data_IF_900228454087
#
_entry.id   IF_900228454087
#
_cell.length_a   1.000
_cell.length_b   1.000
_cell.length_c   1.000
_cell.angle_alpha   90.00
_cell.angle_beta   90.00
_cell.angle_gamma   90.00
#
_symmetry.space_group_name_H-M   'P 1'
#
loop_
_entity.id
_entity.type
_entity.pdbx_description
1 polymer ?
#
# COMPACT_ATOMS: atom_id res chain seq x y z
N UNK A 1 1.74 -20.03 -6.70
CA UNK A 1 2.18 -20.80 -4.92
C UNK A 1 1.30 -19.14 -4.44
N UNK A 2 0.56 -19.82 -3.51
CA UNK A 2 0.17 -19.19 -2.41
C UNK A 2 1.15 -19.65 -1.26
N UNK A 3 1.06 -17.71 -0.70
CA UNK A 3 2.44 -17.08 0.44
C UNK A 3 3.38 -16.62 -0.29
N UNK A 4 3.80 -16.30 -1.55
CA UNK A 4 5.12 -15.49 -1.58
C UNK A 4 4.86 -14.13 -1.62
N UNK A 5 3.83 -13.67 -0.82
CA UNK A 5 3.69 -11.99 -0.06
C UNK A 5 3.34 -10.95 -1.36
N UNK A 6 2.74 -11.39 -2.19
CA UNK A 6 2.48 -10.39 -3.59
C UNK A 6 1.29 -9.48 -2.88
N UNK A 7 0.06 -10.26 -2.21
CA UNK A 7 -1.32 -9.41 -1.41
C UNK A 7 -0.78 -8.40 -0.34
N UNK A 8 0.02 -8.84 0.04
CA UNK A 8 0.53 -8.55 1.25
C UNK A 8 1.21 -6.82 1.09
N UNK A 9 2.46 -7.65 0.19
CA UNK A 9 3.22 -5.98 -0.81
C UNK A 9 1.92 -5.43 -1.64
N UNK A 10 1.22 -5.67 -2.14
CA UNK A 10 0.04 -4.84 -2.61
C UNK A 10 -0.25 -3.83 -1.86
N UNK A 11 -1.16 -4.48 -0.49
CA UNK A 11 -1.26 -3.96 0.65
C UNK A 11 -0.43 -2.72 0.83
N UNK A 12 0.35 -2.86 0.95
CA UNK A 12 1.62 -2.15 1.42
C UNK A 12 1.93 -0.82 0.73
N UNK A 13 1.73 -1.19 -0.21
CA UNK A 13 2.00 0.26 -1.73
C UNK A 13 0.87 0.88 -1.25
N UNK A 14 -0.47 0.48 -1.25
CA UNK A 14 -2.00 1.15 -1.14
C UNK A 14 -2.01 1.59 0.42
N UNK A 15 -0.57 1.35 1.47
CA UNK A 15 -1.34 1.77 2.54
C UNK A 15 -2.67 0.62 3.38
N UNK A 16 -2.99 0.19 3.33
CA UNK A 16 -4.17 -1.06 3.50
C UNK A 16 -3.60 -2.20 4.35
N UNK A 17 -2.61 -2.08 4.96
CA UNK A 17 -1.62 -2.82 5.57
C UNK A 17 -2.73 -3.69 6.90
N UNK A 18 -3.39 -4.96 7.63
CA UNK A 18 -3.97 -4.85 8.69
C UNK A 18 -3.35 -4.23 9.85
N UNK A 19 -4.22 -4.01 11.01
CA UNK A 19 -4.06 -3.52 12.30
C UNK A 19 -2.74 -4.00 12.80
N UNK A 20 -1.73 -3.46 13.10
CA UNK A 20 -0.63 -4.12 14.11
C UNK A 20 0.48 -4.65 12.78
N UNK A 21 0.25 -4.44 11.73
CA UNK A 21 1.58 -4.54 10.35
C UNK A 21 1.92 -3.80 9.98
N UNK A 22 2.91 -3.52 10.27
CA UNK A 22 4.21 -2.33 9.83
C UNK A 22 5.37 -2.61 8.82
N UNK A 23 5.40 -2.13 7.91
CA UNK A 23 6.53 -2.39 7.11
C UNK A 23 8.18 -2.18 7.93
N UNK A 24 9.34 -3.45 8.20
CA UNK A 24 10.14 -3.30 9.44
C UNK A 24 11.05 -2.36 8.53
N UNK A 25 10.96 -2.08 7.05
CA UNK A 25 12.18 -1.77 6.63
C UNK A 25 12.08 -1.39 5.01
N UNK A 26 12.73 -0.84 4.21
CA UNK A 26 12.80 -0.51 2.77
C UNK A 26 11.96 0.80 3.04
N UNK A 27 11.33 0.99 1.08
CA UNK A 27 10.82 1.88 1.00
C UNK A 27 9.81 1.61 -0.53
N UNK A 28 8.75 2.41 -0.48
CA UNK A 28 8.11 2.12 -1.83
C UNK A 28 7.79 3.43 -2.43
N UNK A 29 8.62 3.95 -3.82
CA UNK A 29 8.51 4.95 -4.43
C UNK A 29 7.69 4.99 -5.65
N UNK A 30 7.09 6.20 -5.36
CA UNK A 30 6.03 7.00 -6.30
C UNK A 30 5.83 8.17 -6.52
N UNK A 31 6.37 8.66 -8.12
CA UNK A 31 6.58 9.99 -8.22
C UNK A 31 7.40 10.95 -7.49
N UNK A 32 8.73 10.19 -6.77
CA UNK A 32 10.03 10.67 -6.13
C UNK A 32 9.75 10.50 -4.66
N UNK A 33 8.04 9.99 -4.47
CA UNK A 33 7.67 9.81 -2.95
C UNK A 33 7.63 8.71 -2.53
N UNK A 34 8.42 8.99 -1.22
CA UNK A 34 7.84 7.20 -0.47
C UNK A 34 6.47 7.29 -0.19
N UNK A 35 5.84 6.21 -0.40
CA UNK A 35 4.94 6.14 0.18
C UNK A 35 4.93 5.57 1.59
N UNK A 36 5.86 5.04 2.04
CA UNK A 36 5.15 4.34 3.72
C UNK A 36 5.31 5.48 4.50
N UNK A 37 5.86 6.99 4.24
CA UNK A 37 6.38 7.47 5.46
C UNK A 37 4.95 8.54 4.98
N UNK A 38 4.10 8.59 4.14
CA UNK A 38 3.13 9.32 4.15
C UNK A 38 1.92 9.43 4.78
N UNK A 39 1.31 11.20 5.34
CA UNK A 39 0.39 11.19 5.95
C UNK A 39 -0.29 10.44 5.71
N UNK A 40 -1.46 10.10 6.47
CA UNK A 40 -3.31 9.33 6.31
C UNK A 40 -3.85 10.60 5.35
N UNK A 41 -3.72 11.84 5.53
CA UNK A 41 -3.94 12.89 4.43
C UNK A 41 -3.94 12.52 2.61
N UNK A 42 -2.48 12.93 2.51
CA UNK A 42 -1.70 12.26 1.65
C UNK A 42 -2.23 11.00 0.88
N UNK A 43 -2.33 9.95 1.68
CA UNK A 43 -2.67 8.46 1.08
C UNK A 43 -3.42 8.82 1.15
N UNK A 44 -4.84 9.21 1.54
CA UNK A 44 -6.40 9.40 0.98
C UNK A 44 -6.21 9.96 -0.54
N UNK A 45 -5.69 11.26 -0.79
CA UNK A 45 -4.93 11.87 -2.16
C UNK A 45 -4.27 10.89 -2.94
N UNK A 46 -3.43 10.46 -2.61
CA UNK A 46 -2.95 9.45 -3.66
C UNK A 46 -3.87 8.39 -3.91
N UNK A 47 -4.72 7.95 -3.14
CA UNK A 47 -5.84 7.01 -3.39
C UNK A 47 -7.00 7.33 -3.82
N UNK A 48 -7.61 7.11 -5.62
CA UNK A 48 -8.56 7.41 -6.08
C UNK A 48 -8.20 8.81 -6.49
N UNK A 49 -7.20 9.30 -6.55
CA UNK A 49 -6.51 10.39 -7.54
C UNK A 49 -5.34 9.96 -8.43
N UNK A 50 -4.53 8.78 -8.12
CA UNK A 50 -3.47 8.34 -8.54
C UNK A 50 -3.32 7.02 -8.82
N UNK A 51 -3.85 6.33 -7.80
CA UNK A 51 -3.44 5.19 -7.98
C UNK A 51 -4.83 4.43 -7.58
N UNK A 52 -5.83 3.24 -8.15
CA UNK A 52 -6.20 2.37 -6.94
C UNK A 52 -6.28 0.55 -7.55
N UNK A 53 -6.99 0.27 -6.35
CA UNK A 53 -6.37 -1.33 -6.26
C UNK A 53 -8.08 -2.17 -6.78
N UNK A 54 -7.82 -2.99 -7.81
CA UNK A 54 -8.30 -4.07 -7.72
C UNK A 54 -8.49 -5.27 -7.31
N UNK A 55 -9.24 -6.00 -6.25
CA UNK A 55 -9.28 -6.48 -5.59
C UNK A 55 -9.53 -8.01 -6.00
N UNK A 56 -9.24 -9.19 -5.81
CA UNK A 56 -9.33 -10.21 -6.13
C UNK A 56 -10.43 -10.86 -5.88
N UNK A 57 -10.95 -10.87 -4.54
CA UNK A 57 -12.19 -11.22 -3.93
C UNK A 57 -12.89 -10.16 -3.28
N UNK A 58 -14.07 -9.54 -3.76
CA UNK A 58 -14.59 -8.49 -2.77
C UNK A 58 -14.58 -8.84 -1.37
N UNK A 59 -13.97 -7.96 -0.85
CA UNK A 59 -14.50 -7.48 0.42
C UNK A 59 -15.20 -7.86 1.35
#
# INVERSE_FOLDING_TARGET
ESGSGKSMSASAVMGLLPEGLTPSAGRVVFGGRDLLGLPAAERRRLRGGKAAMIFQEPM
#
